data_IF_481372745852
#
_entry.id   IF_481372745852
#
_cell.length_a   1.000
_cell.length_b   1.000
_cell.length_c   1.000
_cell.angle_alpha   90.00
_cell.angle_beta   90.00
_cell.angle_gamma   90.00
#
_symmetry.space_group_name_H-M   'P 1'
#
loop_
_entity.id
_entity.type
_entity.pdbx_description
1 polymer ?
#
# COMPACT_ATOMS: atom_id res chain seq x y z
N UNK A 1 14.79 -12.78 1.64
CA UNK A 1 14.71 -11.48 0.44
C UNK A 1 13.48 -11.12 0.57
N UNK A 2 12.71 -10.31 0.85
CA UNK A 2 10.74 -9.89 1.61
C UNK A 2 10.63 -8.68 0.50
N UNK A 3 9.86 -9.27 -0.74
CA UNK A 3 9.16 -8.79 -2.00
C UNK A 3 8.01 -8.86 -2.09
N UNK A 4 7.05 -8.01 -1.49
CA UNK A 4 5.72 -8.32 -2.12
C UNK A 4 5.12 -8.09 -3.37
N UNK A 5 4.35 -9.03 -3.78
CA UNK A 5 3.45 -8.85 -4.93
C UNK A 5 2.29 -8.90 -5.42
N UNK A 6 1.83 -7.08 -5.43
CA UNK A 6 0.33 -6.81 -5.72
C UNK A 6 -0.43 -7.15 -7.03
N UNK A 7 -1.35 -7.61 -6.99
CA UNK A 7 -1.91 -8.23 -8.35
C UNK A 7 -2.83 -7.28 -8.45
N UNK A 8 -2.44 -7.08 -9.99
CA UNK A 8 -3.53 -5.74 -10.48
C UNK A 8 -4.40 -6.10 -11.30
N UNK A 9 -5.86 -5.81 -12.03
CA UNK A 9 -6.31 -6.09 -13.24
C UNK A 9 -6.09 -4.57 -14.61
N UNK A 10 -5.47 -5.12 -15.41
CA UNK A 10 -4.86 -3.92 -16.28
C UNK A 10 -6.15 -4.13 -17.15
N UNK A 11 -6.33 -2.84 -17.87
CA UNK A 11 -7.72 -2.29 -18.79
C UNK A 11 -8.13 -3.23 -19.53
N UNK A 12 -7.22 -3.80 -19.95
CA UNK A 12 -7.20 -4.88 -20.93
C UNK A 12 -7.93 -6.61 -20.54
N UNK A 13 -8.13 -6.31 -19.33
CA UNK A 13 -8.42 -7.79 -18.03
C UNK A 13 -7.63 -8.43 -17.77
N UNK A 14 -6.21 -8.10 -18.31
CA UNK A 14 -4.88 -9.06 -17.57
C UNK A 14 -4.74 -9.14 -16.69
N UNK A 15 -4.68 -9.89 -15.90
CA UNK A 15 -3.70 -10.02 -14.90
C UNK A 15 -2.51 -9.81 -14.75
N UNK A 16 -2.03 -8.12 -14.40
CA UNK A 16 -0.74 -8.02 -13.97
C UNK A 16 -0.62 -8.32 -12.67
N UNK A 17 1.38 -8.02 -12.26
CA UNK A 17 1.31 -7.68 -11.08
C UNK A 17 2.89 -7.40 -11.25
N UNK A 18 2.38 -6.54 -9.84
CA UNK A 18 3.69 -5.95 -9.34
C UNK A 18 4.54 -5.92 -8.72
N UNK A 19 6.03 -6.30 -8.40
CA UNK A 19 7.13 -6.74 -7.84
C UNK A 19 7.49 -5.57 -6.66
N UNK A 20 6.74 -5.61 -5.62
CA UNK A 20 7.61 -4.13 -4.91
C UNK A 20 8.92 -4.93 -4.15
N UNK A 21 10.06 -3.83 -4.78
CA UNK A 21 11.21 -5.24 -3.88
C UNK A 21 11.71 -3.78 -3.79
N UNK A 22 12.57 -3.59 -2.48
CA UNK A 22 12.54 -2.74 -1.68
C UNK A 22 14.50 -2.06 -2.19
N UNK A 23 14.45 -2.91 -2.75
CA UNK A 23 16.22 -2.26 -3.26
C UNK A 23 16.12 -1.73 -4.85
N UNK A 24 14.84 -1.72 -5.38
CA UNK A 24 15.46 -1.30 -6.76
C UNK A 24 13.78 -0.72 -7.35
N UNK A 25 13.02 -0.80 -6.45
CA UNK A 25 11.63 0.04 -7.13
C UNK A 25 11.09 0.45 -5.68
N UNK A 26 11.60 0.76 -4.37
CA UNK A 26 10.86 1.30 -3.03
C UNK A 26 9.65 2.51 -3.22
N UNK A 27 9.87 3.56 -4.57
CA UNK A 27 8.82 4.12 -4.91
C UNK A 27 7.33 3.86 -4.89
N UNK A 28 6.78 4.15 -4.15
CA UNK A 28 5.21 4.10 -4.59
C UNK A 28 4.00 5.37 -4.65
N UNK A 29 2.85 4.51 -5.05
CA UNK A 29 2.08 5.79 -5.71
C UNK A 29 0.99 5.26 -4.83
N UNK A 30 0.00 5.78 -3.99
CA UNK A 30 -1.19 5.34 -3.23
C UNK A 30 -1.96 6.08 -3.66
N UNK A 31 -3.77 5.70 -3.49
CA UNK A 31 -4.53 6.52 -4.28
C UNK A 31 -4.85 7.75 -2.63
N UNK A 32 -4.94 8.87 -2.92
CA UNK A 32 -4.84 10.15 -1.63
C UNK A 32 -6.79 9.72 -1.92
N UNK A 33 -7.09 9.62 0.07
CA UNK A 33 -8.08 9.97 0.74
C UNK A 33 -8.30 11.59 1.01
N UNK A 34 -8.21 12.60 -0.30
CA UNK A 34 -8.01 14.08 -0.49
C UNK A 34 -10.00 14.03 -0.90
N UNK A 35 -10.66 14.40 0.14
CA UNK A 35 -11.80 14.96 -0.50
C UNK A 35 -11.62 16.31 -1.41
N UNK A 36 -12.71 16.25 -2.34
CA UNK A 36 -12.65 16.92 -3.49
C UNK A 36 -13.20 18.78 -2.86
N UNK A 37 -12.52 18.91 -1.80
CA UNK A 37 -12.33 20.13 -1.03
C UNK A 37 -11.51 21.00 -1.47
N UNK A 38 -11.42 21.70 -2.13
CA UNK A 38 -10.21 22.67 -2.60
C UNK A 38 -9.02 23.19 -1.00
N UNK A 39 -7.76 22.56 -1.70
CA UNK A 39 -6.59 22.90 -0.34
C UNK A 39 -7.52 24.31 0.20
N UNK A 40 -6.74 24.78 1.30
CA UNK A 40 -6.72 25.86 1.67
C UNK A 40 -6.27 27.40 0.63
N UNK A 41 -5.14 26.65 -0.36
CA UNK A 41 -4.75 27.91 -1.38
C UNK A 41 -5.67 27.40 -2.78
N UNK A 42 -6.61 26.89 -2.45
CA UNK A 42 -7.59 26.78 -3.91
C UNK A 42 -7.01 25.91 -5.26
N UNK A 43 -6.26 25.23 -5.02
CA UNK A 43 -5.60 23.82 -5.53
C UNK A 43 -6.79 22.88 -5.37
N UNK A 44 -6.75 22.45 -6.25
CA UNK A 44 -7.31 21.11 -6.86
C UNK A 44 -6.54 19.82 -5.92
N UNK A 45 -7.53 19.24 -4.78
CA UNK A 45 -6.30 18.05 -3.91
C UNK A 45 -5.56 17.23 -4.99
N UNK A 46 -4.33 16.58 -4.83
CA UNK A 46 -3.72 15.37 -4.91
C UNK A 46 -4.40 14.01 -5.29
N UNK A 47 -4.30 13.47 -6.04
CA UNK A 47 -5.11 12.43 -6.43
C UNK A 47 -4.42 11.27 -5.38
N UNK A 48 -2.84 11.12 -5.56
CA UNK A 48 -2.27 10.75 -4.94
C UNK A 48 -1.31 10.66 -3.77
N UNK A 49 -0.72 10.43 -3.05
CA UNK A 49 0.24 10.29 -1.77
C UNK A 49 1.51 9.25 -2.64
N UNK A 50 2.25 9.77 -2.12
CA UNK A 50 3.46 9.32 -2.80
C UNK A 50 4.60 8.78 -1.63
N UNK A 51 5.05 7.37 -1.62
CA UNK A 51 6.04 6.74 -0.16
C UNK A 51 7.27 6.24 -0.41
N UNK A 52 8.52 5.87 -0.06
CA UNK A 52 9.63 5.35 0.10
C UNK A 52 9.45 4.15 0.79
N UNK A 53 9.53 3.07 0.32
CA UNK A 53 9.08 1.46 1.11
C UNK A 53 11.25 1.57 1.83
N UNK A 54 10.95 1.64 3.29
CA UNK A 54 12.01 1.54 3.93
C UNK A 54 12.46 0.01 4.14
N UNK A 55 10.89 -1.01 3.75
CA UNK A 55 11.06 -2.16 4.78
C UNK A 55 9.66 -3.14 4.68
N UNK A 56 9.68 -4.26 4.16
CA UNK A 56 8.85 -5.05 4.61
C UNK A 56 8.75 -6.19 5.35
N UNK A 57 7.71 -6.41 5.91
CA UNK A 57 6.95 -7.15 7.08
C UNK A 57 6.36 -8.60 6.91
N UNK A 58 6.31 -9.40 6.30
CA UNK A 58 5.42 -10.37 6.64
C UNK A 58 5.54 -10.71 7.92
N UNK A 59 4.28 -11.44 8.85
CA UNK A 59 3.64 -11.66 9.79
C UNK A 59 2.68 -12.32 9.32
N UNK A 60 3.00 -14.01 10.63
CA UNK A 60 1.68 -14.95 10.69
C UNK A 60 0.48 -14.52 11.77
N UNK A 61 -0.94 -13.74 11.83
CA UNK A 61 -1.28 -13.79 12.77
C UNK A 61 -2.30 -14.45 13.05
N UNK A 62 -2.78 -14.88 14.11
CA UNK A 62 -4.18 -15.91 14.29
C UNK A 62 -4.93 -15.17 15.20
N UNK A 63 -6.13 -15.11 14.58
CA UNK A 63 -7.20 -14.67 15.19
C UNK A 63 -7.74 -15.77 16.28
N UNK A 64 -7.75 -15.57 17.67
CA UNK A 64 -8.11 -16.27 19.12
C UNK A 64 -8.65 -15.88 19.57
N UNK A 65 -9.94 -15.85 19.07
CA UNK A 65 -10.97 -14.78 19.78
C UNK A 65 -12.23 -16.06 19.88
N UNK A 66 -13.42 -15.91 20.53
CA UNK A 66 -14.69 -17.12 21.28
C UNK A 66 -15.49 -17.51 19.85
N UNK A 67 -15.33 -16.50 19.50
CA UNK A 67 -16.37 -16.19 17.71
C UNK A 67 -15.70 -16.65 16.46
N UNK A 68 -13.88 -16.98 16.59
CA UNK A 68 -13.53 -17.20 15.57
C UNK A 68 -13.70 -18.77 14.85
N UNK A 69 -14.86 -18.50 13.58
CA UNK A 69 -15.03 -19.18 12.62
C UNK A 69 -13.73 -19.92 12.22
N UNK A 70 -12.38 -18.89 11.84
CA UNK A 70 -11.38 -19.76 11.28
C UNK A 70 -9.58 -19.41 12.15
N UNK A 71 -9.69 -20.44 12.50
CA UNK A 71 -8.58 -20.48 13.25
C UNK A 71 -6.79 -20.32 12.94
N UNK A 72 -6.90 -20.59 11.22
CA UNK A 72 -5.79 -20.92 10.43
C UNK A 72 -5.22 -19.46 10.58
N UNK A 73 -3.75 -19.98 10.45
CA UNK A 73 -2.61 -18.83 10.70
C UNK A 73 -3.03 -18.29 9.06
N UNK A 74 -3.11 -16.55 9.63
CA UNK A 74 -3.17 -15.69 8.34
C UNK A 74 -1.73 -15.20 8.00
N UNK A 75 -1.31 -14.71 7.32
CA UNK A 75 -0.23 -14.47 6.57
C UNK A 75 -0.66 -12.66 6.51
N UNK A 76 -0.08 -11.69 7.06
CA UNK A 76 0.03 -9.98 6.82
C UNK A 76 0.68 -9.76 6.85
N UNK A 77 1.05 -8.64 5.37
CA UNK A 77 1.97 -8.18 4.99
C UNK A 77 2.12 -6.87 5.32
N UNK A 78 2.90 -6.13 6.26
CA UNK A 78 3.27 -4.67 6.74
C UNK A 78 4.49 -4.07 5.97
N UNK A 79 4.33 -2.98 5.23
CA UNK A 79 5.17 -2.01 4.93
C UNK A 79 5.39 -1.02 5.55
N UNK A 80 6.50 -1.05 5.98
CA UNK A 80 7.26 0.64 6.20
C UNK A 80 7.36 1.45 5.46
N UNK A 81 7.28 2.30 5.41
CA UNK A 81 6.96 3.61 4.03
C UNK A 81 7.30 4.81 4.89
N UNK A 82 8.36 5.84 3.96
CA UNK A 82 8.48 7.34 4.65
C UNK A 82 7.35 7.85 3.58
N UNK A 83 6.50 8.59 3.97
CA UNK A 83 6.05 9.74 3.20
C UNK A 83 6.79 10.93 2.47
N UNK A 84 6.31 11.22 1.34
CA UNK A 84 6.75 12.11 0.49
C UNK A 84 5.86 13.35 1.10
N UNK A 85 6.09 14.50 1.64
CA UNK A 85 5.25 15.45 1.58
C UNK A 85 5.46 16.25 0.73
N UNK A 86 4.45 16.93 -0.26
CA UNK A 86 4.58 18.26 -1.45
C UNK A 86 4.92 19.20 -1.21
N UNK A 87 6.50 19.93 -1.23
CA UNK A 87 6.20 21.34 -0.98
C UNK A 87 5.45 22.10 -1.80
N UNK A 88 4.96 23.17 -1.11
CA UNK A 88 3.81 23.57 -1.62
C UNK A 88 4.26 24.75 -1.77
#
# INVERSE_FOLDING_TARGET
HKSIQINYTSYNCCRAQDSLNPHTHADIMVLAHEDECLDQDGLAPHPYWYAHIIGIFHTTVRYCGMDSTNTSPQCIDFLWVRWYARDT
#
